data_IF_215881814456
#
_entry.id   IF_215881814456
#
_cell.length_a   1.000
_cell.length_b   1.000
_cell.length_c   1.000
_cell.angle_alpha   90.00
_cell.angle_beta   90.00
_cell.angle_gamma   90.00
#
_symmetry.space_group_name_H-M   'P 1'
#
loop_
_entity.id
_entity.type
_entity.pdbx_description
1 polymer ?
#
# COMPACT_ATOMS: atom_id res chain seq x y z
N UNK A 1 -0.80 14.50 -65.18
CA UNK A 1 -0.68 14.45 -64.41
C UNK A 1 -1.62 14.36 -62.98
N UNK A 2 -2.08 13.10 -63.11
CA UNK A 2 -3.34 13.15 -62.04
C UNK A 2 -2.96 13.04 -60.60
N UNK A 3 -3.69 14.25 -60.21
CA UNK A 3 -3.03 14.39 -58.45
C UNK A 3 -3.75 13.27 -57.83
N UNK A 4 -3.38 12.43 -57.66
CA UNK A 4 -4.10 11.50 -56.37
C UNK A 4 -4.50 11.95 -54.88
N UNK A 5 -5.20 12.21 -54.55
CA UNK A 5 -5.84 12.95 -53.37
C UNK A 5 -5.66 11.24 -52.20
N UNK A 6 -4.62 11.56 -51.57
CA UNK A 6 -4.62 10.24 -50.24
C UNK A 6 -5.26 10.91 -49.32
N UNK A 7 -6.19 9.93 -48.85
CA UNK A 7 -7.28 9.86 -47.94
C UNK A 7 -6.57 9.53 -46.60
N UNK A 8 -5.57 10.00 -46.12
CA UNK A 8 -5.78 9.82 -44.67
C UNK A 8 -6.78 9.34 -43.54
N UNK A 9 -7.08 7.99 -43.64
CA UNK A 9 -8.10 7.86 -42.12
C UNK A 9 -7.34 7.77 -41.10
N UNK A 10 -7.63 8.65 -40.35
CA UNK A 10 -7.16 8.48 -38.63
C UNK A 10 -8.31 7.71 -38.05
N UNK A 11 -7.50 6.17 -37.87
CA UNK A 11 -8.03 5.90 -37.38
C UNK A 11 -7.77 6.04 -35.98
N UNK A 12 -8.81 6.32 -35.03
CA UNK A 12 -8.91 6.42 -33.77
C UNK A 12 -8.82 5.14 -33.34
N UNK A 13 -8.66 4.15 -33.08
CA UNK A 13 -8.45 3.50 -31.79
C UNK A 13 -8.69 3.69 -30.72
N UNK A 14 -10.02 3.47 -30.78
CA UNK A 14 -10.81 3.10 -29.14
C UNK A 14 -9.94 2.27 -28.64
N UNK A 15 -9.32 2.24 -27.58
CA UNK A 15 -8.46 1.20 -27.26
C UNK A 15 -9.56 0.79 -25.95
N UNK A 16 -10.35 -0.14 -26.02
CA UNK A 16 -11.29 -1.05 -24.86
C UNK A 16 -9.98 -1.26 -23.96
N UNK A 17 -10.41 -0.44 -23.14
CA UNK A 17 -9.34 -0.49 -21.64
C UNK A 17 -9.62 -1.82 -20.90
N UNK A 18 -9.84 -3.25 -21.00
CA UNK A 18 -10.17 -3.69 -19.88
C UNK A 18 -9.32 -3.91 -19.39
N UNK A 19 -9.71 -3.48 -18.48
CA UNK A 19 -9.16 -3.11 -16.95
C UNK A 19 -8.92 -4.82 -16.25
N UNK A 20 -7.75 -4.93 -15.88
CA UNK A 20 -7.29 -5.88 -15.20
C UNK A 20 -7.46 -5.96 -13.94
N UNK A 21 -8.53 -7.27 -13.90
CA UNK A 21 -8.64 -7.95 -12.57
C UNK A 21 -7.74 -8.06 -12.00
N UNK A 22 -7.67 -8.40 -10.76
CA UNK A 22 -5.89 -8.91 -10.24
C UNK A 22 -6.21 -9.68 -9.36
N UNK A 23 -7.78 -9.94 -8.75
CA UNK A 23 -7.65 -10.93 -7.03
C UNK A 23 -8.46 -12.33 -8.31
N UNK A 24 -7.21 -13.08 -7.85
CA UNK A 24 -7.19 -14.88 -8.07
C UNK A 24 -8.80 -15.31 -6.93
N UNK A 25 -9.65 -15.61 -7.27
CA UNK A 25 -10.61 -16.30 -6.76
C UNK A 25 -10.59 -17.76 -6.28
N UNK A 26 -10.68 -17.16 -4.51
CA UNK A 26 -10.89 -18.91 -3.53
C UNK A 26 -12.09 -19.51 -3.75
N UNK A 27 -11.95 -20.58 -3.70
CA UNK A 27 -13.58 -21.18 -3.54
C UNK A 27 -13.87 -20.99 -2.19
N UNK A 28 -15.13 -21.45 -1.72
CA UNK A 28 -15.47 -21.09 -0.29
C UNK A 28 -14.97 -22.24 0.28
N UNK A 29 -14.19 -23.85 0.23
CA UNK A 29 -13.98 -25.33 0.17
C UNK A 29 -12.58 -24.62 0.62
N UNK A 30 -11.49 -23.80 -0.46
CA UNK A 30 -10.18 -23.32 -0.57
C UNK A 30 -10.25 -22.70 0.77
N UNK A 31 -11.14 -21.53 0.93
CA UNK A 31 -11.16 -20.58 1.72
C UNK A 31 -10.94 -20.86 3.39
N UNK A 32 -12.05 -21.73 3.89
CA UNK A 32 -12.24 -22.28 4.81
C UNK A 32 -10.87 -23.23 5.51
N UNK A 33 -9.61 -23.42 4.15
CA UNK A 33 -8.71 -24.26 5.04
C UNK A 33 -7.58 -23.13 5.69
N UNK A 34 -7.69 -21.94 5.05
CA UNK A 34 -6.57 -20.69 5.76
C UNK A 34 -7.47 -20.15 7.57
N UNK A 35 -6.67 -19.75 7.79
CA UNK A 35 -6.97 -18.89 8.83
C UNK A 35 -8.61 -18.25 9.35
N UNK A 36 -9.06 -18.20 10.37
CA UNK A 36 -10.23 -17.33 10.65
C UNK A 36 -9.73 -16.20 11.62
N UNK A 37 -10.37 -15.09 11.60
CA UNK A 37 -10.25 -13.74 12.28
C UNK A 37 -11.49 -13.30 12.96
N UNK A 38 -11.01 -14.05 14.67
CA UNK A 38 -12.65 -14.21 15.29
C UNK A 38 -11.83 -12.59 16.51
N UNK A 39 -12.72 -11.41 16.32
CA UNK A 39 -12.52 -10.18 16.53
C UNK A 39 -13.00 -9.92 18.39
N UNK A 40 -13.21 -11.67 18.94
CA UNK A 40 -13.40 -11.84 20.45
C UNK A 40 -12.46 -12.23 20.89
N UNK A 41 -11.92 -12.86 20.38
CA UNK A 41 -10.15 -13.21 20.43
C UNK A 41 -9.19 -12.88 20.60
N UNK A 42 -9.47 -11.34 20.03
CA UNK A 42 -8.21 -10.30 20.01
C UNK A 42 -8.63 -9.35 21.06
N UNK A 43 -9.81 -9.65 21.52
CA UNK A 43 -9.79 -8.86 22.94
C UNK A 43 -10.59 -7.24 22.94
N UNK A 44 -10.51 -7.13 21.20
CA UNK A 44 -11.34 -5.55 20.60
C UNK A 44 -12.63 -5.57 21.58
N UNK A 45 -13.07 -4.22 21.76
CA UNK A 45 -14.52 -3.54 22.75
C UNK A 45 -15.53 -3.94 21.43
N UNK A 46 -16.93 -3.92 22.21
CA UNK A 46 -17.85 -4.05 21.21
C UNK A 46 -18.72 -2.64 21.14
N UNK A 47 -18.25 -1.60 22.26
CA UNK A 47 -19.32 -0.45 22.75
C UNK A 47 -18.96 0.53 21.83
N UNK A 48 -19.04 1.02 20.25
CA UNK A 48 -18.95 1.67 19.25
C UNK A 48 -19.30 3.04 19.11
N UNK A 49 -18.94 3.94 18.36
CA UNK A 49 -19.66 5.02 17.92
C UNK A 49 -20.46 4.52 16.52
N UNK A 50 -21.17 5.20 16.22
CA UNK A 50 -22.40 4.88 15.00
C UNK A 50 -21.49 5.19 13.86
N UNK A 51 -20.90 6.23 13.87
CA UNK A 51 -19.85 6.34 12.75
C UNK A 51 -18.83 6.25 12.92
N UNK A 52 -17.41 5.60 12.59
CA UNK A 52 -15.87 5.45 12.63
C UNK A 52 -15.41 5.83 10.73
N UNK A 53 -14.18 6.23 10.84
CA UNK A 53 -13.04 5.81 9.63
C UNK A 53 -12.03 6.35 9.37
N UNK A 54 -11.29 6.06 9.04
CA UNK A 54 -9.87 6.00 8.69
C UNK A 54 -9.36 6.98 7.19
N UNK A 55 -10.30 7.75 7.02
CA UNK A 55 -9.34 8.46 5.64
C UNK A 55 -8.78 9.58 5.92
N UNK A 56 -8.82 10.13 7.38
CA UNK A 56 -7.41 10.82 7.82
C UNK A 56 -6.15 10.51 7.38
N UNK A 57 -6.17 8.62 7.56
CA UNK A 57 -4.68 8.25 7.69
C UNK A 57 -4.50 7.93 6.32
N UNK A 58 -5.86 7.66 5.92
CA UNK A 58 -4.89 6.65 4.30
C UNK A 58 -4.31 7.30 3.55
N UNK A 59 -3.91 6.72 2.64
CA UNK A 59 -3.08 7.35 1.91
C UNK A 59 -3.72 7.74 1.28
N UNK A 60 -3.40 9.34 -0.07
CA UNK A 60 -3.95 9.37 -1.51
C UNK A 60 -4.95 8.01 -2.50
N UNK A 61 -5.64 8.58 -2.89
CA UNK A 61 -6.00 7.54 -4.29
C UNK A 61 -5.29 7.08 -5.38
N UNK A 62 -4.90 6.33 -5.99
CA UNK A 62 -3.99 6.23 -6.66
C UNK A 62 -5.01 5.06 -7.80
N UNK A 63 -4.26 5.11 -8.88
CA UNK A 63 -4.77 4.33 -9.95
C UNK A 63 -3.76 3.18 -10.40
N UNK A 64 -4.10 1.80 -10.54
CA UNK A 64 -3.45 0.83 -10.66
C UNK A 64 -3.64 0.72 -11.68
N UNK A 65 -2.38 -0.06 -11.97
CA UNK A 65 -1.48 -0.76 -13.09
C UNK A 65 -1.87 -2.41 -13.20
N UNK A 66 -2.12 -2.59 -14.38
CA UNK A 66 -2.45 -4.11 -14.06
C UNK A 66 -3.10 -4.78 -13.37
N UNK A 67 -3.30 -5.95 -13.35
CA UNK A 67 -3.60 -6.67 -12.03
C UNK A 67 -3.36 -7.10 -10.69
N UNK A 68 -3.49 -5.78 -10.28
CA UNK A 68 -2.67 -5.25 -8.72
C UNK A 68 -3.33 -5.29 -7.89
N UNK A 69 -4.80 -4.98 -8.07
CA UNK A 69 -5.88 -4.64 -6.95
C UNK A 69 -5.09 -4.83 -5.62
N UNK A 70 -5.11 -6.44 -5.38
CA UNK A 70 -4.60 -7.16 -4.16
C UNK A 70 -3.74 -6.21 -3.18
N UNK A 71 -2.66 -6.02 -3.90
CA UNK A 71 -1.39 -5.17 -3.58
C UNK A 71 -1.88 -3.43 -2.83
N UNK A 72 -2.87 -2.90 -4.06
CA UNK A 72 -3.29 -1.69 -3.67
C UNK A 72 -3.88 -1.71 -2.11
N UNK A 73 -4.98 -2.97 -2.31
CA UNK A 73 -6.50 -2.83 -0.69
C UNK A 73 -5.04 -3.06 0.14
N UNK A 74 -4.53 -4.34 0.34
CA UNK A 74 -3.66 -5.03 1.15
C UNK A 74 -2.52 -3.93 1.50
N UNK A 75 -1.80 -3.61 0.89
CA UNK A 75 -0.28 -2.90 1.33
C UNK A 75 -0.43 -1.70 0.93
N UNK A 76 -0.98 -1.17 0.16
CA UNK A 76 -0.72 0.55 0.03
C UNK A 76 -1.91 0.81 0.75
N UNK A 77 -3.15 0.48 0.94
CA UNK A 77 -4.55 1.29 1.46
C UNK A 77 -4.16 0.61 3.00
N UNK A 78 -4.60 -0.74 3.47
CA UNK A 78 -4.89 -1.39 4.49
C UNK A 78 -3.35 -0.84 5.49
N UNK A 79 -2.63 -1.44 4.93
CA UNK A 79 -1.39 -1.50 5.44
C UNK A 79 -0.97 0.44 5.65
N UNK A 80 -0.62 0.94 4.83
CA UNK A 80 -0.42 2.35 5.25
C UNK A 80 -1.08 2.75 6.17
N UNK A 81 -2.13 2.63 6.03
CA UNK A 81 -3.57 3.43 7.38
C UNK A 81 -3.27 3.17 8.18
N UNK A 82 -3.03 2.26 8.67
CA UNK A 82 -2.50 1.23 10.05
C UNK A 82 -1.14 1.85 10.39
N UNK A 83 -0.12 2.10 9.59
CA UNK A 83 1.32 2.59 10.09
C UNK A 83 1.28 4.23 10.12
N UNK A 84 0.59 4.53 9.03
CA UNK A 84 -0.16 6.46 9.48
C UNK A 84 -0.65 6.97 10.88
N UNK A 85 -1.67 5.87 10.65
CA UNK A 85 -2.66 5.52 12.44
C UNK A 85 -1.45 5.62 13.43
N UNK A 86 -0.80 4.73 13.44
CA UNK A 86 0.32 4.49 14.53
C UNK A 86 1.40 5.54 14.54
N UNK A 87 1.21 6.51 13.78
CA UNK A 87 2.38 8.02 14.07
C UNK A 87 1.34 9.04 13.84
N UNK A 88 0.33 8.74 13.33
CA UNK A 88 -0.68 9.96 13.97
C UNK A 88 -0.48 10.71 12.71
N UNK A 89 -0.14 10.50 11.50
CA UNK A 89 0.30 10.91 10.52
C UNK A 89 -1.18 11.61 9.41
N UNK A 90 -1.37 12.75 9.35
CA UNK A 90 -3.08 13.11 8.34
C UNK A 90 -2.55 14.30 7.61
N UNK A 91 -1.36 14.79 7.38
CA UNK A 91 -1.31 15.51 6.46
C UNK A 91 -1.03 14.52 5.00
N UNK A 92 -1.93 15.53 4.09
CA UNK A 92 -1.47 14.56 2.78
C UNK A 92 -0.03 14.13 1.91
N UNK A 93 0.85 15.08 2.36
CA UNK A 93 1.72 14.35 1.87
C UNK A 93 2.66 13.58 2.73
N UNK A 94 2.71 13.37 4.39
CA UNK A 94 2.96 12.38 5.08
C UNK A 94 2.27 11.16 4.23
N UNK A 95 0.81 11.34 4.47
CA UNK A 95 0.71 10.18 4.03
C UNK A 95 1.00 9.49 2.63
N UNK A 96 1.15 10.38 1.62
CA UNK A 96 2.03 9.89 0.25
C UNK A 96 3.54 9.45 0.36
N UNK A 97 4.10 10.17 1.00
CA UNK A 97 5.54 10.13 0.88
C UNK A 97 5.98 8.94 1.21
N UNK A 98 5.04 8.24 2.77
CA UNK A 98 5.71 6.75 3.49
C UNK A 98 4.22 6.07 3.12
N UNK A 99 3.79 6.16 2.40
CA UNK A 99 3.10 4.87 1.94
C UNK A 99 3.97 3.49 1.47
N UNK A 100 3.12 2.68 1.82
CA UNK A 100 3.60 1.00 1.16
C UNK A 100 3.57 0.96 -0.40
N UNK A 101 4.24 -0.09 -0.78
CA UNK A 101 4.41 0.34 -2.23
C UNK A 101 3.40 -0.85 -2.51
N UNK A 102 2.82 -0.69 -3.32
CA UNK A 102 1.29 -1.66 -4.00
C UNK A 102 2.21 -3.21 -4.94
N UNK A 103 3.63 -2.96 -5.74
CA UNK A 103 3.80 -3.73 -6.45
C UNK A 103 5.28 -4.75 -5.80
N UNK A 104 5.60 -4.74 -4.61
CA UNK A 104 6.54 -5.18 -3.99
C UNK A 104 5.85 -6.78 -4.16
N UNK A 105 4.68 -6.96 -3.98
CA UNK A 105 4.39 -8.56 -3.39
C UNK A 105 4.30 -8.91 -4.98
N UNK A 106 3.89 -8.64 -5.93
CA UNK A 106 3.70 -8.98 -7.57
C UNK A 106 5.81 -9.00 -8.03
N UNK A 107 5.60 -7.99 -7.95
CA UNK A 107 7.46 -8.04 -8.33
C UNK A 107 8.31 -9.23 -7.65
N UNK A 108 7.88 -9.37 -6.44
CA UNK A 108 8.62 -10.88 -5.61
C UNK A 108 7.77 -12.28 -6.08
N UNK A 109 6.57 -12.18 -5.68
CA UNK A 109 6.09 -13.77 -6.51
C UNK A 109 6.16 -13.93 -8.03
N UNK A 110 5.81 -13.00 -8.49
CA UNK A 110 5.71 -13.53 -9.82
C UNK A 110 7.00 -12.64 -11.23
N UNK A 111 7.99 -12.58 -9.98
CA UNK A 111 9.09 -12.72 -10.64
C UNK A 111 9.54 -13.23 -11.97
N UNK A 112 9.30 -14.72 -11.87
CA UNK A 112 9.68 -15.38 -13.24
C UNK A 112 8.70 -15.26 -14.46
N UNK A 113 7.52 -13.93 -14.46
CA UNK A 113 6.77 -14.13 -15.31
C UNK A 113 7.09 -12.84 -16.00
N UNK A 114 7.03 -12.44 -17.30
CA UNK A 114 7.58 -11.17 -18.18
C UNK A 114 6.91 -10.06 -17.65
N UNK A 115 5.27 -10.08 -17.16
CA UNK A 115 4.80 -9.07 -16.79
C UNK A 115 4.04 -9.82 -15.53
N UNK A 116 5.04 -9.11 -14.17
CA UNK A 116 4.60 -9.68 -12.66
C UNK A 116 3.41 -9.74 -12.21
N UNK A 117 2.59 -8.03 -13.02
CA UNK A 117 1.65 -7.15 -12.33
C UNK A 117 -0.06 -8.41 -13.28
N UNK A 118 0.00 -8.79 -14.37
CA UNK A 118 -0.58 -9.30 -15.20
C UNK A 118 -1.76 -11.10 -14.31
N UNK A 119 -0.28 -11.52 -13.82
CA UNK A 119 -0.99 -13.20 -13.27
C UNK A 119 -1.85 -12.73 -11.86
N UNK A 120 -1.99 -11.90 -11.42
CA UNK A 120 -2.97 -11.52 -10.46
C UNK A 120 -2.14 -12.10 -8.63
N UNK A 121 -2.63 -12.33 -7.39
CA UNK A 121 -3.00 -12.84 -6.82
C UNK A 121 -3.73 -12.81 -5.55
N UNK A 122 -3.77 -14.27 -5.01
CA UNK A 122 -4.62 -14.92 -4.08
C UNK A 122 -4.45 -13.92 -2.84
N UNK A 123 -5.54 -13.94 -2.14
CA UNK A 123 -5.18 -13.07 -0.73
C UNK A 123 -4.30 -13.96 0.54
N UNK A 124 -3.88 -15.39 0.60
CA UNK A 124 -3.38 -15.85 1.07
C UNK A 124 -1.87 -16.07 0.69
N UNK A 125 -1.49 -15.92 -0.51
CA UNK A 125 -0.28 -15.35 -1.18
C UNK A 125 0.50 -14.45 -0.41
N UNK A 126 -0.30 -13.20 -0.65
CA UNK A 126 0.17 -11.82 0.07
C UNK A 126 0.42 -11.67 1.09
N UNK A 127 -0.86 -12.58 2.04
CA UNK A 127 -0.45 -12.18 3.53
C UNK A 127 0.92 -13.48 4.03
N UNK A 128 1.08 -14.43 3.02
CA UNK A 128 2.19 -15.22 3.83
C UNK A 128 3.66 -14.66 3.51
N UNK A 129 3.57 -14.00 2.43
CA UNK A 129 4.61 -12.71 2.12
C UNK A 129 5.00 -11.47 3.07
N UNK A 130 3.18 -11.47 3.08
CA UNK A 130 3.49 -10.43 4.23
C UNK A 130 4.35 -10.73 5.83
N UNK A 131 3.68 -11.91 6.16
CA UNK A 131 3.99 -12.98 7.37
C UNK A 131 5.42 -12.94 7.89
N UNK A 132 6.14 -13.27 6.17
CA UNK A 132 7.55 -13.79 6.31
C UNK A 132 8.53 -12.62 5.63
N UNK A 133 8.02 -11.50 4.94
CA UNK A 133 9.32 -10.51 4.59
C UNK A 133 8.56 -9.06 4.54
N UNK A 134 7.47 -9.25 4.86
CA UNK A 134 7.02 -7.97 5.06
C UNK A 134 6.05 -7.00 3.64
N UNK A 135 6.61 -5.92 3.74
CA UNK A 135 6.35 -4.74 2.19
C UNK A 135 7.02 -3.73 2.53
N UNK A 136 7.20 -2.64 1.24
CA UNK A 136 8.09 -1.77 1.34
C UNK A 136 7.82 -0.63 1.24
N UNK A 137 8.14 0.58 1.97
CA UNK A 137 7.68 1.55 1.35
C UNK A 137 7.84 2.34 0.05
N UNK A 138 7.01 3.07 -0.51
CA UNK A 138 7.21 3.10 -1.99
C UNK A 138 8.51 3.87 -2.62
N UNK A 139 8.96 4.84 -1.49
CA UNK A 139 10.50 5.21 -1.47
C UNK A 139 11.24 4.93 -1.35
N UNK A 140 11.33 3.60 -1.30
CA UNK A 140 13.06 2.91 -0.89
C UNK A 140 13.24 2.34 -2.74
N UNK A 141 14.43 2.48 -2.64
CA UNK A 141 14.56 2.07 -3.72
C UNK A 141 15.08 0.22 -3.50
N UNK A 142 15.09 -0.14 -4.68
CA UNK A 142 14.72 0.07 -5.95
C UNK A 142 13.05 0.67 -6.34
N UNK A 143 12.47 1.28 -7.75
CA UNK A 143 11.72 1.70 -7.88
C UNK A 143 10.74 0.08 -8.58
N UNK A 144 9.82 -0.14 -8.20
CA UNK A 144 8.60 -1.25 -8.39
C UNK A 144 7.85 -0.48 -9.44
N UNK A 145 7.73 -2.24 -10.42
CA UNK A 145 6.48 -1.49 -11.35
C UNK A 145 6.21 -3.23 -11.63
N UNK A 146 5.32 -2.88 -13.01
CA UNK A 146 5.15 -3.96 -13.99
C UNK A 146 5.99 -4.73 -14.42
N UNK A 147 7.63 -4.31 -14.49
CA UNK A 147 8.58 -4.64 -15.17
C UNK A 147 9.78 -5.19 -14.05
N UNK A 148 9.71 -4.74 -12.66
CA UNK A 148 10.61 -5.17 -12.17
C UNK A 148 10.39 -6.73 -11.56
N UNK A 149 11.50 -7.34 -11.01
CA UNK A 149 11.87 -8.61 -11.01
C UNK A 149 12.37 -8.55 -9.49
N UNK A 150 12.41 -9.02 -8.37
CA UNK A 150 13.18 -9.35 -6.99
C UNK A 150 14.22 -10.50 -7.74
N UNK A 151 13.58 -11.73 -8.15
CA UNK A 151 14.26 -12.92 -8.46
C UNK A 151 14.64 -13.15 -9.43
N UNK A 152 15.47 -14.38 -9.94
CA UNK A 152 16.18 -15.10 -10.76
C UNK A 152 15.33 -15.83 -11.23
N UNK A 153 15.39 -16.66 -12.39
CA UNK A 153 14.62 -17.61 -12.71
C UNK A 153 15.14 -18.97 -11.38
N UNK A 154 15.63 -19.19 -10.89
CA UNK A 154 16.05 -20.23 -10.04
C UNK A 154 15.09 -19.92 -8.04
N UNK A 155 14.34 -18.82 -8.50
CA UNK A 155 13.59 -17.85 -7.28
C UNK A 155 14.61 -17.33 -6.57
N UNK A 156 16.10 -17.69 -6.60
CA UNK A 156 17.07 -16.69 -5.74
C UNK A 156 16.85 -15.20 -5.86
N UNK A 157 16.50 -14.36 -4.71
CA UNK A 157 16.83 -12.60 -4.84
C UNK A 157 18.12 -12.28 -5.69
N UNK A 158 18.13 -11.79 -6.54
CA UNK A 158 18.85 -11.26 -7.45
C UNK A 158 20.24 -10.13 -6.79
N UNK A 159 21.31 -10.37 -6.48
CA UNK A 159 22.31 -10.10 -6.12
C UNK A 159 22.34 -8.49 -5.69
N UNK A 160 22.33 -7.94 -6.81
CA UNK A 160 22.00 -6.73 -7.07
C UNK A 160 20.89 -6.00 -6.01
N UNK A 161 19.96 -6.87 -5.91
CA UNK A 161 18.60 -6.61 -5.22
C UNK A 161 18.61 -6.53 -3.62
N UNK A 162 19.18 -7.65 -3.19
CA UNK A 162 19.57 -7.96 -1.99
C UNK A 162 19.84 -6.96 -1.06
N UNK A 163 20.61 -6.25 -0.96
CA UNK A 163 20.76 -5.19 -0.16
C UNK A 163 19.81 -4.06 -0.07
N UNK A 164 18.71 -3.93 -0.73
CA UNK A 164 17.55 -3.59 -0.79
C UNK A 164 16.29 -4.11 -0.14
N UNK A 165 16.37 -5.47 -0.16
CA UNK A 165 15.19 -6.26 -0.11
C UNK A 165 15.26 -6.21 1.91
N UNK A 166 16.32 -5.48 2.57
CA UNK A 166 15.96 -5.78 3.59
C UNK A 166 15.00 -4.98 4.00
N UNK A 167 14.70 -3.50 3.45
CA UNK A 167 13.67 -2.59 3.71
C UNK A 167 12.26 -3.29 3.98
N UNK A 168 11.95 -4.52 3.07
CA UNK A 168 10.71 -4.81 3.93
C UNK A 168 10.14 -5.60 4.85
N UNK A 169 11.60 -6.18 5.50
CA UNK A 169 11.55 -6.99 6.81
C UNK A 169 10.63 -6.24 7.99
N UNK A 170 11.09 -4.80 7.91
CA UNK A 170 10.52 -4.38 9.14
C UNK A 170 9.25 -4.15 9.43
N UNK A 171 8.06 -3.92 8.08
CA UNK A 171 6.99 -4.07 7.85
C UNK A 171 6.20 -5.74 7.79
N UNK A 172 6.81 -6.86 8.60
CA UNK A 172 5.80 -7.96 8.68
C UNK A 172 4.35 -7.54 9.24
N UNK A 173 3.74 -8.60 8.95
CA UNK A 173 2.98 -8.82 10.11
C UNK A 173 2.71 -10.34 11.03
N UNK A 174 2.22 -10.03 12.01
CA UNK A 174 2.10 -11.22 13.16
C UNK A 174 1.36 -12.04 12.76
N UNK A 175 0.07 -11.35 12.20
CA UNK A 175 -1.17 -12.39 12.54
C UNK A 175 -1.53 -11.88 11.10
N UNK A 176 -2.80 -12.47 10.47
CA UNK A 176 -3.94 -12.49 9.32
C UNK A 176 -4.98 -13.33 9.19
N UNK A 177 -5.80 -13.21 8.70
CA UNK A 177 -7.25 -14.09 8.64
C UNK A 177 -8.40 -13.95 7.89
N UNK A 178 -8.58 -14.95 7.45
CA UNK A 178 -11.21 -14.51 7.23
C UNK A 178 -11.32 -14.19 7.91
N UNK A 179 -12.60 -12.96 7.27
CA UNK A 179 -13.88 -12.75 8.56
C UNK A 179 -15.03 -13.39 8.05
N UNK A 180 -15.28 -14.61 8.83
CA UNK A 180 -16.83 -15.07 8.11
C UNK A 180 -17.77 -14.36 8.00
N UNK A 181 -17.90 -13.78 6.56
CA UNK A 181 -19.29 -13.62 5.74
C UNK A 181 -20.35 -14.24 5.91
N UNK A 182 -20.40 -15.81 6.30
CA UNK A 182 -21.52 -16.99 6.55
C UNK A 182 -22.11 -16.79 7.45
N UNK A 183 -21.58 -16.23 8.69
CA UNK A 183 -21.67 -15.80 10.28
C UNK A 183 -23.21 -14.21 10.24
N UNK A 184 -24.03 -14.94 11.08
CA UNK A 184 -25.44 -14.02 11.32
C UNK A 184 -25.11 -12.47 11.41
N UNK A 185 -23.91 -12.51 12.19
CA UNK A 185 -23.15 -11.39 12.89
C UNK A 185 -21.81 -10.86 12.26
N UNK A 186 -21.77 -10.88 11.20
CA UNK A 186 -20.99 -10.93 10.54
C UNK A 186 -20.17 -9.13 9.97
N UNK A 187 -21.49 -8.31 9.90
CA UNK A 187 -21.45 -7.03 10.15
C UNK A 187 -20.85 -6.51 11.53
N UNK A 188 -21.16 -7.22 12.73
CA UNK A 188 -20.62 -6.67 14.05
C UNK A 188 -18.88 -7.13 13.83
N UNK A 189 -18.69 -8.29 13.07
CA UNK A 189 -17.49 -8.70 12.87
C UNK A 189 -16.21 -7.25 12.21
N UNK A 190 -16.84 -6.92 11.03
CA UNK A 190 -16.53 -6.49 10.65
C UNK A 190 -16.20 -4.48 11.40
N UNK A 191 -17.54 -4.07 11.78
CA UNK A 191 -17.27 -3.09 12.78
C UNK A 191 -16.66 -3.43 13.31
N UNK A 192 -16.29 -4.50 14.17
CA UNK A 192 -15.57 -4.45 15.08
C UNK A 192 -13.83 -3.91 15.02
N UNK A 193 -13.72 -4.45 14.07
CA UNK A 193 -12.21 -4.54 13.36
C UNK A 193 -12.12 -2.55 12.95
N UNK A 194 -12.79 -2.12 12.07
CA UNK A 194 -13.15 -1.11 11.36
C UNK A 194 -12.80 0.01 12.51
N UNK A 195 -13.85 0.13 13.98
CA UNK A 195 -13.80 0.84 14.98
C UNK A 195 -12.70 0.79 15.84
N UNK A 196 -12.05 -0.41 15.83
CA UNK A 196 -10.57 -0.01 16.42
C UNK A 196 -9.48 -0.05 15.46
N UNK A 197 -9.66 0.76 14.25
CA UNK A 197 -8.72 1.16 13.43
C UNK A 197 -7.84 -0.15 12.32
N UNK A 198 -8.37 -1.21 12.34
CA UNK A 198 -8.03 -1.82 11.55
C UNK A 198 -8.99 -2.06 10.22
N UNK A 199 -8.82 -1.59 8.89
CA UNK A 199 -9.08 -1.75 7.77
C UNK A 199 -9.26 -3.04 7.65
N UNK A 200 -10.44 -3.48 6.78
CA UNK A 200 -11.02 -4.71 6.53
C UNK A 200 -11.13 -4.95 4.64
N UNK A 201 -9.83 -5.89 4.13
CA UNK A 201 -9.32 -5.94 3.05
C UNK A 201 -10.40 -7.05 2.32
N UNK A 202 -11.38 -6.61 0.79
CA UNK A 202 -12.02 -7.40 0.48
C UNK A 202 -12.28 -7.73 -0.80
N UNK A 203 -12.71 -8.91 -0.80
CA UNK A 203 -12.78 -9.64 -2.35
C UNK A 203 -14.12 -9.47 -2.76
N UNK A 204 -13.96 -8.86 -4.25
CA UNK A 204 -15.64 -8.99 -4.73
C UNK A 204 -15.75 -9.46 -6.14
N UNK A 205 -16.89 -9.80 -6.47
CA UNK A 205 -17.55 -10.60 -7.65
C UNK A 205 -17.72 -8.97 -8.49
N UNK A 206 -16.73 -8.19 -9.04
CA UNK A 206 -17.81 -6.31 -10.28
C UNK A 206 -17.91 -7.27 -11.25
N UNK A 207 -18.72 -6.29 -12.09
CA UNK A 207 -19.58 -6.52 -12.79
C UNK A 207 -19.48 -5.11 -13.81
N UNK A 208 -20.17 -4.80 -15.05
CA UNK A 208 -20.08 -3.27 -15.49
C UNK A 208 -21.39 -2.48 -14.76
N UNK A 209 -21.75 -2.70 -13.55
CA UNK A 209 -22.60 -2.46 -12.49
C UNK A 209 -21.95 -1.26 -11.63
N UNK A 210 -20.40 -2.05 -11.64
CA UNK A 210 -19.47 -1.48 -11.14
C UNK A 210 -18.32 -0.69 -11.92
N UNK A 211 -18.43 -0.37 -12.77
CA UNK A 211 -17.71 -0.10 -13.99
C UNK A 211 -17.43 1.90 -13.66
N UNK A 212 -15.72 1.64 -13.61
CA UNK A 212 -15.41 3.08 -13.80
C UNK A 212 -15.47 4.36 -15.30
N UNK A 213 -15.87 2.99 -16.33
CA UNK A 213 -16.20 4.25 -17.26
C UNK A 213 -17.26 5.38 -17.16
N UNK A 214 -17.89 5.27 -15.86
CA UNK A 214 -19.08 6.05 -15.35
C UNK A 214 -18.80 6.20 -13.98
N UNK A 215 -19.43 6.67 -13.23
CA UNK A 215 -19.00 7.87 -11.75
C UNK A 215 -19.24 6.07 -10.52
N UNK A 216 -18.56 4.89 -11.61
CA UNK A 216 -18.65 3.36 -11.14
C UNK A 216 -19.87 3.26 -10.70
N UNK A 217 -20.60 3.42 -11.94
CA UNK A 217 -21.69 2.26 -12.71
C UNK A 217 -22.98 3.06 -11.43
N UNK A 218 -23.57 2.31 -10.88
CA UNK A 218 -25.10 2.21 -10.38
C UNK A 218 -24.53 3.23 -8.97
N UNK A 219 -23.46 3.98 -8.82
CA UNK A 219 -22.98 5.10 -7.33
C UNK A 219 -23.72 6.36 -8.04
N UNK A 220 -24.46 6.80 -6.41
CA UNK A 220 -25.55 7.56 -7.17
C UNK A 220 -24.75 8.60 -6.68
N UNK A 221 -25.27 10.06 -6.71
CA UNK A 221 -24.76 11.04 -6.36
C UNK A 221 -24.07 11.62 -5.36
N UNK A 222 -24.67 10.79 -4.54
CA UNK A 222 -24.28 10.64 -2.60
C UNK A 222 -23.03 10.19 -2.57
N UNK A 223 -22.43 9.26 -3.69
CA UNK A 223 -21.03 8.26 -3.18
C UNK A 223 -21.83 6.96 -2.66
N UNK A 224 -22.86 6.84 -2.70
CA UNK A 224 -23.73 5.40 -1.99
C UNK A 224 -24.25 4.47 -3.02
N UNK A 225 -23.29 3.31 -3.38
CA UNK A 225 -23.71 2.42 -4.28
C UNK A 225 -25.07 1.43 -3.79
N UNK A 226 -25.50 0.88 -4.62
CA UNK A 226 -26.87 0.20 -4.68
C UNK A 226 -27.06 -0.86 -5.62
N UNK A 227 -26.73 -2.09 -5.51
CA UNK A 227 -27.02 -3.63 -5.77
C UNK A 227 -28.30 -3.65 -6.24
N UNK A 228 -28.46 -4.15 -7.49
CA UNK A 228 -29.52 -4.42 -8.63
C UNK A 228 -29.47 -5.97 -8.97
N UNK A 229 -30.62 -6.59 -8.86
CA UNK A 229 -30.58 -8.24 -8.55
C UNK A 229 -29.91 -8.27 -10.31
N UNK A 230 -28.72 -8.80 -10.81
CA UNK A 230 -28.28 -9.20 -12.19
C UNK A 230 -28.59 -8.85 -13.44
N UNK A 231 -27.61 -8.00 -14.11
CA UNK A 231 -27.65 -7.87 -15.58
C UNK A 231 -26.45 -9.00 -15.91
N UNK A 232 -26.81 -9.76 -16.89
CA UNK A 232 -25.92 -10.54 -17.42
C UNK A 232 -24.57 -9.78 -18.20
N UNK A 233 -23.51 -9.97 -16.80
CA UNK A 233 -22.15 -9.37 -17.37
C UNK A 233 -21.26 -10.36 -16.84
N UNK A 234 -19.76 -10.34 -17.60
CA UNK A 234 -18.90 -11.24 -16.79
C UNK A 234 -18.44 -10.64 -15.90
N UNK A 235 -18.38 -11.77 -14.48
CA UNK A 235 -18.29 -10.70 -13.03
C UNK A 235 -16.01 -10.76 -13.25
N UNK A 236 -15.30 -9.98 -12.68
CA UNK A 236 -14.07 -10.31 -12.47
C UNK A 236 -13.88 -9.97 -10.96
N UNK A 237 -12.87 -10.98 -10.50
CA UNK A 237 -12.41 -10.67 -9.26
C UNK A 237 -11.57 -9.86 -8.90
N UNK A 238 -12.04 -8.67 -7.58
CA UNK A 238 -11.72 -7.37 -7.56
C UNK A 238 -11.17 -7.54 -6.48
N UNK A 239 -10.09 -6.25 -5.32
CA UNK A 239 -9.75 -6.13 -4.23
C UNK A 239 -10.02 -5.08 -4.01
N UNK A 240 -10.88 -4.65 -2.74
CA UNK A 240 -10.86 -3.32 -2.34
C UNK A 240 -10.54 -3.06 -0.57
N UNK A 241 -10.27 -1.64 -0.08
CA UNK A 241 -10.36 -1.92 1.17
C UNK A 241 -11.34 -1.05 2.29
N UNK A 242 -11.99 -1.73 3.02
CA UNK A 242 -13.03 -0.77 3.78
C UNK A 242 -12.09 -0.09 5.05
N UNK A 243 -12.60 1.05 5.03
CA UNK A 243 -11.76 2.23 6.02
C UNK A 243 -12.42 2.68 7.12
N UNK A 244 -13.87 2.37 6.84
CA UNK A 244 -15.35 2.94 8.10
C UNK A 244 -16.71 2.02 7.86
N UNK A 245 -17.41 3.07 8.60
CA UNK A 245 -18.86 2.76 8.17
C UNK A 245 -19.65 3.92 8.61
N UNK A 246 -20.86 4.17 8.48
CA UNK A 246 -21.73 4.93 9.05
C UNK A 246 -23.45 4.21 9.20
N UNK A 247 -23.93 4.02 10.06
CA UNK A 247 -24.83 2.92 10.76
C UNK A 247 -26.13 4.15 9.43
N UNK A 248 -26.04 5.24 9.70
CA UNK A 248 -26.91 6.44 9.19
C UNK A 248 -26.87 6.75 7.67
N UNK A 249 -25.80 6.42 7.11
CA UNK A 249 -25.55 6.78 5.86
C UNK A 249 -26.21 5.69 4.79
N UNK A 250 -27.32 5.82 4.13
CA UNK A 250 -28.13 5.04 3.34
C UNK A 250 -28.82 4.10 4.36
N UNK A 251 -28.94 3.92 5.09
CA UNK A 251 -29.70 2.67 6.00
C UNK A 251 -28.62 1.83 6.82
N UNK A 252 -27.28 2.55 6.53
CA UNK A 252 -26.51 1.95 7.19
C UNK A 252 -25.33 1.47 5.98
N UNK A 253 -24.08 1.58 6.06
CA UNK A 253 -22.98 1.67 4.84
C UNK A 253 -21.76 1.38 5.66
N UNK A 254 -20.77 0.21 4.85
CA UNK A 254 -19.35 0.55 4.62
C UNK A 254 -18.46 1.43 3.85
N UNK A 255 -17.75 2.02 4.02
CA UNK A 255 -17.04 3.10 3.51
C UNK A 255 -15.65 2.19 2.56
N UNK A 256 -15.61 2.64 1.34
CA UNK A 256 -14.44 1.47 0.65
C UNK A 256 -13.77 2.37 -0.20
N UNK A 257 -12.94 1.67 -0.52
CA UNK A 257 -11.52 2.74 -1.20
C UNK A 257 -11.27 1.83 -2.26
N UNK A 258 -11.38 2.45 -3.54
CA UNK A 258 -11.40 1.69 -4.41
C UNK A 258 -9.81 1.88 -4.96
N UNK A 259 -9.32 1.51 -5.87
CA UNK A 259 -7.85 1.87 -6.97
C UNK A 259 -7.70 2.03 -8.32
N UNK A 260 -8.67 2.72 -8.71
CA UNK A 260 -9.06 3.05 -10.26
C UNK A 260 -9.52 4.76 -10.11
N UNK A 261 -8.25 5.40 -9.34
CA UNK A 261 -8.25 6.83 -9.41
C UNK A 261 -9.55 7.47 -8.49
N UNK A 262 -9.32 8.90 -8.75
CA UNK A 262 -10.10 10.22 -7.83
C UNK A 262 -11.29 10.68 -8.32
N UNK A 263 -11.47 9.85 -9.97
CA UNK A 263 -12.65 10.48 -10.85
C UNK A 263 -13.43 9.45 -10.50
N UNK A 264 -12.98 8.08 -10.10
CA UNK A 264 -13.95 6.83 -10.07
C UNK A 264 -14.83 7.28 -8.56
N UNK A 265 -16.24 6.89 -8.93
CA UNK A 265 -17.14 7.01 -6.98
C UNK A 265 -17.33 8.28 -7.06
N UNK A 266 -16.98 8.36 -5.49
CA UNK A 266 -17.21 9.92 -4.70
C UNK A 266 -15.49 9.85 -4.09
N UNK A 267 -14.72 10.94 -5.09
CA UNK A 267 -13.63 10.88 -4.58
C UNK A 267 -12.13 9.33 -4.59
N UNK A 268 -12.39 8.42 -5.72
CA UNK A 268 -12.42 6.87 -5.42
C UNK A 268 -12.45 6.59 -4.25
N UNK A 269 -13.68 6.64 -3.75
CA UNK A 269 -14.38 6.17 -2.53
C UNK A 269 -15.61 6.14 -3.00
N UNK A 270 -16.65 5.18 -2.57
CA UNK A 270 -17.55 4.26 -2.18
C UNK A 270 -18.01 4.02 -1.04
N UNK A 271 -19.93 4.46 -0.86
CA UNK A 271 -20.51 3.92 0.39
C UNK A 271 -21.11 2.44 0.31
N UNK A 272 -21.07 1.66 0.87
CA UNK A 272 -22.05 0.24 0.26
C UNK A 272 -22.43 0.02 0.92
N UNK A 273 -24.23 -0.03 0.77
CA UNK A 273 -24.87 -0.61 1.89
C UNK A 273 -24.70 -1.69 2.50
N UNK A 274 -25.26 -1.53 3.59
CA UNK A 274 -24.64 -3.42 4.53
C UNK A 274 -25.32 -4.11 4.14
N UNK A 275 -26.81 -3.70 3.27
CA UNK A 275 -28.39 -4.82 2.44
C UNK A 275 -27.51 -5.43 1.54
N UNK A 276 -26.32 -4.69 0.49
CA UNK A 276 -25.90 -4.40 -0.72
C UNK A 276 -24.66 -5.18 -0.71
N UNK A 277 -23.70 -5.37 0.71
CA UNK A 277 -22.54 -5.59 0.20
C UNK A 277 -22.22 -7.18 0.50
N UNK A 278 -22.77 -8.16 0.45
CA UNK A 278 -22.93 -8.99 0.46
C UNK A 278 -23.51 -9.78 -0.92
N UNK A 279 -23.75 -8.93 -1.65
CA UNK A 279 -24.57 -9.10 -3.51
C UNK A 279 -22.95 -8.87 -4.42
N UNK A 280 -22.05 -8.61 -4.06
CA UNK A 280 -21.13 -8.12 -4.14
C UNK A 280 -19.24 -8.64 -3.90
N UNK A 281 -19.54 -8.71 -2.67
CA UNK A 281 -18.08 -9.62 -1.43
C UNK A 281 -18.31 -10.63 -1.28
N UNK A 282 -17.13 -11.30 -1.88
CA UNK A 282 -17.47 -12.80 -1.30
C UNK A 282 -16.75 -13.19 -0.25
N UNK A 283 -15.68 -12.17 -0.03
CA UNK A 283 -14.82 -12.61 0.63
C UNK A 283 -14.02 -11.36 1.67
N UNK A 284 -13.86 -11.34 3.04
CA UNK A 284 -13.19 -10.29 3.65
C UNK A 284 -11.94 -10.91 4.92
N UNK A 285 -10.71 -10.33 4.48
CA UNK A 285 -9.39 -10.50 5.66
C UNK A 285 -9.09 -9.44 6.52
N UNK A 286 -8.24 -9.72 7.11
CA UNK A 286 -7.51 -8.56 7.86
C UNK A 286 -6.37 -9.15 8.22
N UNK A 287 -5.46 -8.13 8.42
CA UNK A 287 -4.13 -7.94 8.89
C UNK A 287 -3.18 -7.48 9.92
N UNK A 288 -2.77 -8.19 11.14
CA UNK A 288 -2.43 -7.79 12.07
C UNK A 288 -0.57 -7.62 11.84
N UNK A 289 -0.39 -6.24 11.94
CA UNK A 289 1.07 -6.11 11.77
C UNK A 289 2.36 -6.30 13.00
N UNK A 290 3.11 -6.83 12.96
CA UNK A 290 4.42 -7.62 13.66
C UNK A 290 4.27 -6.43 15.29
N UNK A 291 3.68 -5.55 15.20
CA UNK A 291 4.69 -4.50 15.68
C UNK A 291 3.41 -3.47 15.70
N UNK A 292 2.06 -3.53 17.37
CA UNK A 292 1.58 -2.54 16.81
C UNK A 292 1.45 -1.94 18.42
N UNK A 293 2.23 -1.64 19.01
CA UNK A 293 2.47 -0.99 20.39
C UNK A 293 1.47 -0.81 21.14
N UNK A 294 0.50 -1.10 21.53
CA UNK A 294 -0.61 -0.50 22.72
C UNK A 294 -0.06 1.23 23.07
N UNK A 295 -1.32 1.75 23.05
CA UNK A 295 -1.24 2.59 23.81
C UNK A 295 0.26 3.28 23.95
N UNK A 296 0.30 4.77 23.34
CA UNK A 296 1.87 5.36 23.32
C UNK A 296 1.33 6.27 24.04
N UNK A 297 1.72 5.94 25.87
CA UNK A 297 1.37 6.69 26.48
C UNK A 297 2.71 7.62 26.50
N UNK A 298 1.98 9.10 26.70
CA UNK A 298 3.01 10.07 26.88
C UNK A 298 4.02 9.82 27.80
N UNK A 299 4.97 9.97 27.03
CA UNK A 299 6.67 10.50 27.71
C UNK A 299 6.69 12.23 27.19
N UNK A 300 6.77 13.01 27.32
CA UNK A 300 6.56 14.33 27.67
C UNK A 300 7.94 14.73 26.72
N UNK A 301 9.03 13.92 26.27
CA UNK A 301 10.16 14.68 25.47
C UNK A 301 10.38 13.60 24.74
N UNK A 302 11.18 12.39 24.70
CA UNK A 302 11.49 11.74 23.59
C UNK A 302 10.72 10.20 23.57
N UNK A 303 10.35 9.84 22.26
CA UNK A 303 9.96 8.34 22.16
C UNK A 303 10.86 7.23 21.17
N UNK A 304 11.05 6.30 21.33
CA UNK A 304 12.85 6.06 21.03
C UNK A 304 12.24 4.49 20.47
N UNK A 305 11.78 3.79 19.36
CA UNK A 305 11.80 2.57 19.35
C UNK A 305 12.59 1.75 18.28
N UNK A 306 13.60 0.71 18.50
CA UNK A 306 14.28 0.20 17.32
C UNK A 306 14.28 -1.04 17.42
N UNK A 307 14.43 -1.90 16.65
CA UNK A 307 14.15 -3.36 16.68
C UNK A 307 15.15 -4.05 15.97
N UNK A 308 15.80 -4.94 15.93
CA UNK A 308 16.81 -5.69 15.21
C UNK A 308 16.42 -5.69 14.04
N UNK A 309 17.08 -5.59 13.16
CA UNK A 309 16.41 -6.39 11.79
C UNK A 309 17.02 -8.01 11.43
N UNK A 310 17.30 -8.58 10.39
CA UNK A 310 17.67 -9.60 10.44
C UNK A 310 18.80 -9.35 9.80
N UNK A 311 19.65 -8.69 9.50
CA UNK A 311 21.05 -8.36 9.23
C UNK A 311 22.23 -7.44 10.65
N UNK A 312 23.09 -8.26 10.95
CA UNK A 312 23.79 -7.90 11.90
C UNK A 312 23.94 -6.43 11.98
N UNK A 313 23.65 -5.83 13.20
CA UNK A 313 24.43 -3.85 13.45
C UNK A 313 23.15 -3.19 12.84
N UNK A 314 22.80 -3.51 12.00
CA UNK A 314 21.67 -2.66 11.16
C UNK A 314 20.25 -3.08 11.76
N UNK A 315 19.67 -1.66 12.04
CA UNK A 315 18.35 -1.57 12.94
C UNK A 315 17.04 -0.78 12.23
N UNK A 316 16.01 -0.82 12.47
CA UNK A 316 14.94 0.03 11.83
C UNK A 316 14.36 0.56 13.09
N UNK A 317 13.80 1.82 13.46
CA UNK A 317 13.33 2.48 13.92
C UNK A 317 12.75 3.63 14.06
N UNK A 318 11.63 4.03 14.88
CA UNK A 318 11.09 5.21 14.91
C UNK A 318 11.37 6.00 15.76
N UNK A 319 11.71 7.34 15.99
CA UNK A 319 12.25 8.63 16.75
C UNK A 319 11.16 9.58 16.53
N UNK A 320 10.02 10.11 17.86
CA UNK A 320 9.98 10.94 17.59
C UNK A 320 10.46 12.21 19.09
N UNK A 321 10.65 13.39 18.31
CA UNK A 321 11.50 14.34 19.50
C UNK A 321 11.00 15.96 18.86
N UNK A 322 10.13 16.91 19.76
CA UNK A 322 10.39 18.23 19.24
C UNK A 322 9.15 18.43 18.18
N UNK A 323 8.36 17.36 17.57
CA UNK A 323 7.21 17.40 16.61
C UNK A 323 8.19 16.99 15.33
N UNK A 324 8.88 16.35 15.50
CA UNK A 324 9.63 15.99 14.16
C UNK A 324 9.85 14.18 14.67
N UNK A 325 9.38 13.44 13.41
CA UNK A 325 9.57 11.80 13.43
C UNK A 325 10.59 11.86 12.56
N UNK A 326 11.49 10.84 13.05
CA UNK A 326 12.38 9.92 12.50
C UNK A 326 11.94 8.67 12.07
N UNK A 327 12.10 7.97 10.79
CA UNK A 327 11.53 6.58 10.68
C UNK A 327 12.54 6.11 9.69
N UNK A 328 13.28 5.30 10.25
CA UNK A 328 14.44 4.54 9.33
C UNK A 328 15.15 3.67 9.63
N UNK A 329 16.54 2.99 8.83
CA UNK A 329 17.53 2.47 8.96
C UNK A 329 18.28 2.92 10.45
N UNK A 330 19.17 2.70 11.02
CA UNK A 330 20.06 2.48 11.92
C UNK A 330 21.31 2.07 11.94
N UNK A 331 22.56 2.09 11.43
CA UNK A 331 23.71 1.32 11.69
C UNK A 331 25.11 1.96 12.03
N UNK A 332 25.40 1.97 12.99
CA UNK A 332 26.90 2.83 13.60
C UNK A 332 27.57 2.70 12.05
N UNK A 333 28.06 3.63 12.26
CA UNK A 333 29.19 4.43 10.96
C UNK A 333 29.07 3.69 9.66
N UNK A 334 27.89 3.93 9.15
CA UNK A 334 27.53 3.23 8.00
C UNK A 334 26.35 4.03 7.75
N UNK A 335 26.37 4.47 6.23
CA UNK A 335 25.13 5.44 5.64
C UNK A 335 24.26 4.41 5.59
N UNK A 336 22.81 4.82 5.63
CA UNK A 336 21.72 4.14 5.77
C UNK A 336 20.75 5.33 5.28
N UNK A 337 19.54 4.40 5.07
CA UNK A 337 18.41 5.50 4.61
C UNK A 337 17.22 5.79 5.50
N UNK A 338 16.37 6.89 5.60
CA UNK A 338 15.27 7.21 6.37
C UNK A 338 14.85 8.30 6.16
N UNK A 339 13.38 8.38 7.16
CA UNK A 339 12.43 9.49 6.93
C UNK A 339 12.58 10.80 7.93
N UNK A 340 12.83 12.06 7.76
CA UNK A 340 12.74 13.00 8.93
C UNK A 340 11.05 13.61 8.73
N UNK A 341 9.91 13.26 9.08
CA UNK A 341 8.70 13.67 9.20
C UNK A 341 8.31 14.78 10.08
N UNK A 342 8.21 15.85 9.25
CA UNK A 342 7.90 17.17 10.52
C UNK A 342 6.10 17.66 10.69
N UNK A 343 5.92 18.22 11.83
CA UNK A 343 4.74 18.66 11.81
C UNK A 343 3.85 19.43 11.38
N UNK A 344 4.68 20.21 10.18
CA UNK A 344 4.00 21.11 9.49
C UNK A 344 3.56 20.54 7.95
N UNK A 345 3.96 19.78 7.68
CA UNK A 345 3.45 18.72 6.46
C UNK A 345 5.04 18.25 5.55
N UNK A 346 6.01 18.74 6.04
CA UNK A 346 7.52 18.45 5.13
C UNK A 346 7.86 16.91 5.54
N UNK A 347 8.43 16.52 4.51
CA UNK A 347 8.80 14.99 4.78
C UNK A 347 10.56 15.01 4.08
N UNK A 348 11.68 14.81 4.82
CA UNK A 348 12.57 14.32 3.74
C UNK A 348 12.55 12.82 3.61
N UNK A 349 13.25 12.06 3.04
CA UNK A 349 13.93 11.21 3.07
C UNK A 349 14.98 11.19 2.13
N UNK A 350 16.55 10.11 2.28
CA UNK A 350 17.28 10.33 2.00
C UNK A 350 18.11 9.82 2.88
N UNK A 351 19.59 9.80 2.98
CA UNK A 351 21.30 9.46 3.14
C UNK A 351 21.14 9.84 5.09
N UNK A 352 21.62 9.32 5.85
CA UNK A 352 21.84 9.46 7.30
C UNK A 352 23.22 8.77 7.87
N UNK A 353 24.22 9.05 8.28
CA UNK A 353 25.23 8.17 8.65
C UNK A 353 25.12 8.45 10.16
N UNK A 354 25.23 7.63 11.30
CA UNK A 354 24.82 7.97 12.57
C UNK A 354 23.60 8.63 13.63
N UNK A 355 22.68 9.06 12.31
CA UNK A 355 21.64 9.82 13.02
C UNK A 355 21.69 10.98 12.39
N UNK A 356 22.56 11.44 11.64
CA UNK A 356 22.91 12.81 11.28
C UNK A 356 22.93 12.72 9.16
N UNK A 357 21.71 13.88 8.90
CA UNK A 357 22.06 13.97 7.33
C UNK A 357 23.31 13.75 6.60
N UNK A 358 23.65 12.85 5.82
CA UNK A 358 24.90 12.69 5.13
C UNK A 358 24.93 11.99 4.03
N UNK A 359 24.67 12.86 2.89
CA UNK A 359 24.69 12.24 1.50
C UNK A 359 23.28 12.80 0.79
N UNK A 360 23.14 12.27 -0.25
CA UNK A 360 22.18 12.91 -0.84
C UNK A 360 20.72 12.36 -0.43
N UNK A 361 19.15 13.16 -0.77
CA UNK A 361 18.27 12.87 0.05
C UNK A 361 17.51 13.90 -1.13
N UNK A 362 15.76 13.50 -0.99
CA UNK A 362 14.90 14.33 -1.26
C UNK A 362 13.92 15.09 -0.31
N UNK A 363 13.90 16.07 -0.35
CA UNK A 363 12.96 17.09 0.55
C UNK A 363 11.54 17.41 -0.24
N UNK A 364 10.32 17.04 0.48
CA UNK A 364 8.88 17.43 0.38
C UNK A 364 8.52 18.68 0.85
N UNK A 365 8.24 20.18 0.86
CA UNK A 365 7.85 21.03 1.38
C UNK A 365 6.23 20.85 1.72
N UNK A 366 5.79 21.76 2.92
CA UNK A 366 4.51 21.74 2.91
C UNK A 366 3.41 21.21 2.22
N UNK A 367 3.96 22.39 0.73
CA UNK A 367 2.90 22.28 -0.07
C UNK A 367 3.22 21.19 -1.12
N UNK A 368 3.90 19.96 -0.96
CA UNK A 368 4.10 18.84 -1.83
C UNK A 368 5.55 19.23 -2.92
N UNK A 369 6.49 20.64 -2.82
CA UNK A 369 7.43 21.18 -3.83
C UNK A 369 8.28 19.74 -3.30
N UNK A 370 8.74 19.37 -4.59
CA UNK A 370 10.26 18.88 -3.83
C UNK A 370 11.54 19.48 -4.24
N UNK A 371 12.70 18.76 -3.64
CA UNK A 371 14.02 19.75 -3.78
C UNK A 371 14.44 18.38 -3.50
N UNK A 372 15.74 17.83 -4.45
CA UNK A 372 16.92 17.58 -4.05
C UNK A 372 17.88 18.07 -3.19
N UNK A 373 18.44 17.54 -2.11
CA UNK A 373 19.17 17.84 -1.40
C UNK A 373 20.31 16.77 -1.10
N UNK A 374 21.62 18.02 -0.98
CA UNK A 374 23.26 17.53 -0.38
C UNK A 374 23.15 17.67 1.12
N UNK A 375 23.77 17.03 2.21
CA UNK A 375 24.01 17.08 3.05
C UNK A 375 25.75 16.29 3.53
N UNK A 376 26.24 17.12 4.09
CA UNK A 376 27.29 17.01 4.56
C UNK A 376 27.72 17.10 6.32
N UNK A 377 27.50 16.01 7.10
CA UNK A 377 27.16 16.44 8.78
C UNK A 377 26.37 16.95 8.84
N UNK A 378 25.20 16.75 8.18
CA UNK A 378 23.90 17.61 9.02
C UNK A 378 23.70 18.96 8.07
N UNK A 379 24.91 19.39 7.38
CA UNK A 379 24.87 20.81 7.01
C UNK A 379 24.53 20.73 5.46
N UNK A 380 23.57 21.70 5.00
CA UNK A 380 23.22 22.24 3.88
C UNK A 380 24.48 21.99 2.91
N UNK A 381 24.65 20.98 2.01
CA UNK A 381 25.76 22.04 0.63
C UNK A 381 24.76 21.93 -0.69
N UNK A 382 24.17 21.69 -1.15
CA UNK A 382 23.20 22.02 -2.09
C UNK A 382 22.02 21.83 -1.88
N UNK A 383 21.02 22.54 -2.50
CA UNK A 383 19.59 22.54 -2.07
C UNK A 383 18.75 22.77 -3.44
N UNK A 384 18.05 22.08 -4.34
CA UNK A 384 17.99 22.22 -5.74
C UNK A 384 16.30 21.95 -5.69
N UNK A 385 15.16 23.29 -6.08
CA UNK A 385 13.96 22.78 -6.14
C UNK A 385 14.08 22.00 -7.54
N UNK A 386 13.29 20.96 -7.58
CA UNK A 386 13.10 20.34 -8.41
C UNK A 386 11.57 20.67 -9.54
N UNK A 387 11.50 20.88 -10.61
CA UNK A 387 10.82 21.81 -11.40
C UNK A 387 9.75 20.58 -12.07
N UNK A 388 8.43 20.62 -11.89
CA UNK A 388 7.14 20.61 -12.61
C UNK A 388 6.35 19.18 -12.50
N UNK A 389 5.16 19.15 -13.13
CA UNK A 389 3.89 18.80 -13.16
C UNK A 389 3.67 16.89 -12.91
N UNK A 390 2.79 16.67 -12.52
CA UNK A 390 2.37 15.54 -11.80
C UNK A 390 2.68 14.28 -12.75
N UNK A 391 3.41 14.31 -13.72
CA UNK A 391 3.63 13.19 -14.82
C UNK A 391 5.24 13.20 -14.45
N UNK A 392 5.75 14.71 -14.61
CA UNK A 392 7.22 14.69 -14.26
C UNK A 392 7.58 14.67 -12.93
N UNK A 393 6.74 14.54 -11.55
CA UNK A 393 7.20 14.22 -10.53
C UNK A 393 7.14 12.96 -10.16
N UNK A 394 6.62 11.89 -10.57
CA UNK A 394 7.03 10.76 -10.21
C UNK A 394 8.63 10.04 -11.10
N UNK A 395 8.78 11.00 -12.44
CA UNK A 395 10.17 10.62 -12.76
C UNK A 395 10.89 11.35 -12.05
N UNK A 396 10.91 12.36 -11.38
CA UNK A 396 11.62 12.73 -10.55
C UNK A 396 11.75 11.94 -9.20
N UNK A 397 11.48 11.46 -8.49
CA UNK A 397 11.51 10.28 -7.85
C UNK A 397 12.09 9.34 -8.20
N UNK A 398 11.71 8.53 -9.17
CA UNK A 398 12.16 7.89 -9.81
C UNK A 398 14.07 7.73 -10.13
N UNK A 399 13.88 8.94 -11.20
CA UNK A 399 15.45 9.86 -10.95
C UNK A 399 16.19 9.72 -9.89
N UNK A 400 15.91 10.54 -8.49
CA UNK A 400 16.21 10.46 -7.47
C UNK A 400 16.95 8.91 -6.90
N UNK A 401 15.52 7.83 -7.20
CA UNK A 401 15.90 6.36 -6.57
C UNK A 401 17.41 6.11 -7.44
N UNK A 402 16.55 6.11 -8.44
CA UNK A 402 17.97 5.04 -9.25
C UNK A 402 19.35 6.22 -9.09
N UNK A 403 19.21 7.38 -8.61
CA UNK A 403 21.27 7.85 -8.14
C UNK A 403 21.60 7.52 -6.84
N UNK A 404 20.38 7.30 -6.12
CA UNK A 404 21.24 6.52 -4.79
C UNK A 404 21.65 4.87 -4.99
N UNK A 405 21.10 3.98 -5.91
CA UNK A 405 21.35 2.67 -6.81
C UNK A 405 22.96 2.83 -7.44
N UNK A 406 23.16 4.33 -8.18
CA UNK A 406 24.06 4.26 -8.96
C UNK A 406 25.28 4.69 -8.23
N UNK A 407 24.93 5.31 -6.76
CA UNK A 407 25.70 5.84 -6.05
C UNK A 407 26.11 4.97 -5.02
N UNK A 408 25.81 3.74 -4.57
CA UNK A 408 26.24 2.91 -3.66
C UNK A 408 27.37 2.23 -3.72
N UNK A 409 27.72 2.73 -2.73
CA UNK A 409 29.91 1.91 -2.61
C UNK A 409 29.64 1.57 -1.33
N UNK A 410 29.09 1.95 -0.66
CA UNK A 410 28.61 1.57 1.14
C UNK A 410 27.46 1.05 1.92
N UNK A 411 26.84 0.10 0.99
CA UNK A 411 26.11 -0.22 1.77
C UNK A 411 26.82 -2.16 2.33
N UNK A 412 26.72 -2.50 3.96
CA UNK A 412 27.05 -3.53 3.74
C UNK A 412 26.17 -4.83 2.95
N UNK A 413 26.96 -5.59 2.30
CA UNK A 413 26.04 -7.10 1.57
C UNK A 413 25.35 -7.46 3.24
N UNK A 414 24.16 -7.90 3.20
CA UNK A 414 23.64 -9.06 3.92
C UNK A 414 24.07 -10.13 4.20
N UNK A 415 24.68 -10.60 5.22
CA UNK A 415 25.22 -11.95 5.32
C UNK A 415 24.39 -12.87 5.84
N UNK A 416 23.46 -12.47 5.89
CA UNK A 416 22.45 -13.99 6.47
C UNK A 416 21.66 -14.66 4.99
N UNK A 417 21.06 -16.08 5.57
CA UNK A 417 20.38 -17.04 5.16
C UNK A 417 18.88 -16.31 4.98
N UNK A 418 18.38 -15.78 3.94
CA UNK A 418 16.74 -15.19 3.09
C UNK A 418 16.05 -16.64 3.26
N UNK A 419 14.77 -16.39 4.07
CA UNK A 419 13.75 -17.55 3.95
C UNK A 419 13.61 -17.64 2.38
N UNK A 420 14.25 -19.22 2.00
CA UNK A 420 14.02 -20.35 0.54
C UNK A 420 12.51 -19.63 0.36
N UNK A 421 11.76 -19.43 -0.74
CA UNK A 421 11.29 -19.31 -1.59
C UNK A 421 10.27 -20.99 -1.84
N UNK A 422 10.15 -21.49 -0.68
CA UNK A 422 9.45 -23.29 -1.03
C UNK A 422 8.04 -22.94 -0.84
N UNK A 423 7.51 -21.88 -0.91
CA UNK A 423 6.17 -21.31 -0.42
C UNK A 423 5.37 -21.19 -1.80
N UNK A 424 6.25 -21.11 -3.12
CA UNK A 424 5.38 -20.80 -4.22
C UNK A 424 5.09 -22.23 -5.41
N UNK A 425 5.99 -23.43 -4.52
CA UNK A 425 5.50 -24.56 -5.24
C UNK A 425 4.18 -25.76 -4.42
N UNK A 426 3.60 -25.13 -5.16
CA UNK A 426 2.28 -26.82 -6.01
C UNK A 426 1.64 -26.31 -6.75
#
# INVERSE_FOLDING_TARGET
>A
MKKQTILFILGLGLSLHSFSQGLIRLSPEERATYPEMDAQVMGYAKDFPARHDMLAYAPPVQFQEGGTCVGFAAGYCAHSTMLNKSMGLTHPNHKYVVCMDPYFIYSFINSNYSDPCDEGLTFPDLFKVFENVGNMRDMYPPVLNCSFSWTGSNGEILNENFEYFQASLPFRISDWGFLNLEEGDWKETMRTFLANDVPVIVGADIDNNFDNETRGGKIQDNGVYYATPEENGEKGGHAMCVLGYDDYKAGGSFLVRNSWGGQWGDGGNVWIRYSDFREIVYAAAVIIPENWYENQTKSDDYNITFKETEVEGVEYGVISANGVIYEGFYAKDRRVLGYEIFEDGGVYFGQYTNLVKDGVGIFFDEDSERYKCEFKSGEVVDMVKGFASSAEERTFEESYLQSILDASGDWSEFEGELPSIDYIKE
#
